data_IF_873309322448
#
_entry.id   IF_873309322448
#
_cell.length_a   1.000
_cell.length_b   1.000
_cell.length_c   1.000
_cell.angle_alpha   90.00
_cell.angle_beta   90.00
_cell.angle_gamma   90.00
#
_symmetry.space_group_name_H-M   'P 1'
#
loop_
_entity.id
_entity.type
_entity.pdbx_description
1 polymer ?
#
# COMPACT_ATOMS: atom_id res chain seq x y z
N UNK A 1 14.69 -58.77 -40.13
CA UNK A 1 14.84 -57.57 -41.09
C UNK A 1 14.81 -56.23 -40.10
N UNK A 2 15.73 -55.77 -39.73
CA UNK A 2 15.83 -54.80 -38.65
C UNK A 2 15.20 -53.48 -39.05
N UNK A 3 14.39 -52.48 -38.82
CA UNK A 3 14.39 -51.17 -39.29
C UNK A 3 13.63 -50.05 -38.17
N UNK A 4 15.10 -49.75 -37.80
CA UNK A 4 15.00 -48.02 -37.98
C UNK A 4 14.03 -47.61 -36.62
N UNK A 5 14.91 -47.79 -35.26
CA UNK A 5 14.78 -46.50 -33.71
C UNK A 5 15.80 -45.35 -34.82
N UNK A 6 14.89 -44.73 -35.22
CA UNK A 6 15.04 -43.00 -35.21
C UNK A 6 14.26 -42.06 -35.02
N UNK A 7 14.35 -41.25 -34.35
CA UNK A 7 13.26 -40.09 -34.11
C UNK A 7 12.60 -40.25 -32.70
N UNK A 8 12.68 -39.82 -31.45
CA UNK A 8 11.65 -38.87 -30.42
C UNK A 8 12.38 -39.14 -29.57
N UNK A 9 13.74 -38.18 -29.88
CA UNK A 9 14.03 -37.26 -28.66
C UNK A 9 14.44 -35.92 -28.45
N UNK A 10 13.77 -34.99 -27.15
CA UNK A 10 13.78 -33.74 -27.18
C UNK A 10 12.93 -33.15 -27.50
N UNK A 11 11.85 -33.16 -26.70
CA UNK A 11 10.81 -32.75 -26.24
C UNK A 11 11.08 -31.95 -24.96
N UNK A 12 12.35 -31.11 -25.07
CA UNK A 12 12.20 -30.30 -23.21
C UNK A 12 11.52 -29.29 -23.75
N UNK A 13 10.42 -29.56 -23.22
CA UNK A 13 9.00 -28.48 -23.09
C UNK A 13 10.04 -27.47 -21.61
N UNK A 14 10.52 -26.44 -22.41
CA UNK A 14 10.88 -25.27 -21.46
C UNK A 14 9.74 -25.01 -20.46
N UNK A 15 9.78 -25.07 -19.72
CA UNK A 15 8.59 -24.40 -18.35
C UNK A 15 9.09 -23.10 -18.09
N UNK A 16 8.63 -22.04 -19.09
CA UNK A 16 8.58 -21.00 -18.57
C UNK A 16 7.76 -20.46 -17.67
N UNK A 17 8.37 -20.61 -16.51
CA UNK A 17 8.05 -20.11 -14.63
C UNK A 17 7.23 -18.39 -15.62
N UNK A 18 6.42 -18.20 -15.77
CA UNK A 18 5.92 -16.97 -15.88
C UNK A 18 5.83 -16.53 -13.83
N UNK A 19 7.05 -15.32 -13.52
CA UNK A 19 6.90 -15.11 -12.69
C UNK A 19 5.78 -14.09 -12.79
N UNK A 20 5.05 -14.37 -11.56
CA UNK A 20 3.85 -13.00 -11.79
C UNK A 20 4.19 -11.87 -11.06
N UNK A 21 4.75 -10.95 -11.80
CA UNK A 21 5.21 -9.45 -12.08
C UNK A 21 3.97 -8.87 -11.56
N UNK A 22 4.99 -8.43 -10.05
CA UNK A 22 4.06 -7.71 -9.18
C UNK A 22 2.91 -6.15 -10.02
N UNK A 23 2.10 -5.87 -9.55
CA UNK A 23 1.40 -4.37 -9.67
C UNK A 23 1.47 -3.45 -8.38
N UNK A 24 1.24 -2.27 -9.38
CA UNK A 24 1.32 -1.13 -8.43
C UNK A 24 -0.30 -0.42 -8.55
N UNK A 25 -0.98 -0.73 -7.73
CA UNK A 25 -2.58 -0.16 -8.06
C UNK A 25 -2.83 1.01 -7.29
N UNK A 26 -2.74 2.10 -7.77
CA UNK A 26 -2.96 4.11 -7.51
C UNK A 26 -4.40 4.38 -6.99
N UNK A 27 -4.75 5.40 -6.29
CA UNK A 27 -6.31 5.56 -6.26
C UNK A 27 -5.88 7.08 -6.43
N UNK A 28 -7.05 7.92 -7.36
CA UNK A 28 -7.33 9.21 -7.29
C UNK A 28 -8.93 9.37 -7.07
N UNK A 29 -8.59 10.71 -5.96
CA UNK A 29 -10.11 10.85 -5.13
C UNK A 29 -10.78 12.43 -5.57
N UNK A 30 -12.39 12.45 -5.90
CA UNK A 30 -12.77 13.95 -5.98
C UNK A 30 -13.03 14.85 -4.69
N UNK A 31 -14.31 15.88 -4.96
CA UNK A 31 -14.42 16.35 -4.04
C UNK A 31 -15.57 15.77 -3.19
N UNK A 32 -15.88 14.56 -3.82
CA UNK A 32 -17.39 13.93 -3.20
C UNK A 32 -16.71 12.98 -2.31
N UNK A 33 -15.35 12.45 -2.31
CA UNK A 33 -14.43 11.15 -1.61
C UNK A 33 -14.86 9.96 -2.26
N UNK A 34 -15.20 10.54 -3.69
CA UNK A 34 -15.44 8.87 -4.68
C UNK A 34 -14.19 8.80 -5.25
N UNK A 35 -13.74 7.67 -5.49
CA UNK A 35 -12.88 6.54 -5.13
C UNK A 35 -12.90 6.25 -6.68
N UNK A 36 -11.60 6.02 -7.60
CA UNK A 36 -11.23 5.36 -8.48
C UNK A 36 -9.43 4.96 -8.55
N UNK A 37 -9.59 3.83 -8.70
CA UNK A 37 -8.36 3.19 -8.91
C UNK A 37 -7.65 2.66 -10.23
N UNK A 38 -6.86 2.66 -10.73
CA UNK A 38 -6.10 2.22 -11.85
C UNK A 38 -4.91 1.07 -11.28
N UNK A 39 -4.82 -0.37 -11.95
CA UNK A 39 -3.38 -0.93 -12.07
C UNK A 39 -2.32 -0.89 -12.74
N UNK A 40 -1.63 -0.91 -12.69
CA UNK A 40 0.35 -1.37 -13.27
C UNK A 40 1.36 -1.57 -12.92
N UNK A 41 1.51 -2.05 -14.31
CA UNK A 41 2.79 -2.72 -13.82
C UNK A 41 4.03 -1.49 -13.39
N UNK A 42 3.80 -0.10 -13.51
CA UNK A 42 4.78 1.10 -13.11
C UNK A 42 3.71 2.14 -12.32
N UNK A 43 4.11 2.08 -11.21
CA UNK A 43 3.32 2.91 -10.62
C UNK A 43 3.16 4.50 -10.90
N UNK A 44 4.34 5.29 -11.99
CA UNK A 44 3.58 6.47 -12.53
C UNK A 44 2.74 6.38 -13.30
N UNK A 45 2.51 5.44 -14.35
CA UNK A 45 1.37 4.66 -14.95
C UNK A 45 0.06 4.19 -14.33
N UNK A 46 0.15 3.67 -13.12
CA UNK A 46 -0.67 3.64 -12.30
C UNK A 46 -1.36 4.99 -11.89
N UNK A 47 -0.81 5.81 -11.17
CA UNK A 47 -1.19 6.88 -10.47
C UNK A 47 -1.82 8.09 -12.36
N UNK A 48 -1.19 8.06 -13.17
CA UNK A 48 -1.15 8.63 -14.17
C UNK A 48 -3.05 8.20 -14.63
N UNK A 49 -3.16 7.11 -14.92
CA UNK A 49 -4.32 5.99 -15.03
C UNK A 49 -5.20 6.52 -14.17
N UNK A 50 -5.28 6.00 -12.74
CA UNK A 50 -6.07 6.72 -11.76
C UNK A 50 -6.55 8.06 -12.44
N UNK A 51 -5.85 9.17 -11.97
CA UNK A 51 -6.23 10.75 -12.35
C UNK A 51 -7.08 10.23 -13.69
N UNK A 52 -6.76 10.11 -14.82
CA UNK A 52 -7.28 10.09 -16.13
C UNK A 52 -8.87 9.79 -15.24
N UNK A 53 -8.70 8.23 -15.13
CA UNK A 53 -10.31 7.65 -14.77
C UNK A 53 -10.63 8.57 -14.20
N UNK A 54 -10.37 9.54 -12.54
CA UNK A 54 -11.04 10.42 -12.22
C UNK A 54 -11.57 11.80 -12.57
N UNK A 55 -11.11 12.17 -14.32
CA UNK A 55 -11.40 13.56 -14.63
C UNK A 55 -11.98 13.03 -15.59
N UNK A 56 -12.32 11.58 -15.91
CA UNK A 56 -13.15 11.06 -16.92
C UNK A 56 -14.69 11.22 -16.58
N UNK A 57 -14.54 10.46 -15.30
CA UNK A 57 -15.86 9.57 -14.84
C UNK A 57 -16.18 10.38 -13.59
N UNK A 58 -15.58 11.14 -13.04
CA UNK A 58 -16.28 12.16 -11.83
C UNK A 58 -17.05 13.46 -12.20
N UNK A 59 -18.07 13.44 -11.45
CA UNK A 59 -19.23 14.76 -11.62
C UNK A 59 -18.35 16.07 -10.99
N UNK A 60 -17.12 15.61 -10.83
CA UNK A 60 -16.02 16.99 -10.32
C UNK A 60 -14.75 16.80 -11.14
N UNK A 61 -14.44 16.90 -12.29
CA UNK A 61 -13.33 16.32 -12.89
C UNK A 61 -11.87 17.62 -12.59
N UNK A 62 -11.98 18.52 -12.16
CA UNK A 62 -11.50 19.26 -11.72
C UNK A 62 -10.74 19.20 -10.30
N UNK A 63 -11.96 18.68 -9.07
CA UNK A 63 -11.49 18.31 -7.75
C UNK A 63 -10.53 17.08 -8.10
N UNK A 64 -10.60 16.14 -9.21
CA UNK A 64 -9.58 15.28 -8.89
C UNK A 64 -8.22 15.58 -8.58
N UNK A 65 -7.53 14.77 -7.23
CA UNK A 65 -6.33 14.77 -6.44
C UNK A 65 -5.83 13.49 -7.00
N UNK A 66 -4.68 13.44 -7.24
CA UNK A 66 -3.63 11.70 -6.25
C UNK A 66 -2.60 11.85 -5.69
N UNK A 67 -2.44 11.17 -4.69
CA UNK A 67 -1.24 11.23 -3.94
C UNK A 67 -0.42 9.93 -4.04
N UNK A 68 0.62 9.94 -4.23
CA UNK A 68 1.85 8.83 -4.35
C UNK A 68 1.85 7.90 -3.43
N UNK A 69 1.62 8.55 -2.05
CA UNK A 69 1.22 7.73 -0.81
C UNK A 69 0.03 6.57 -0.77
N UNK A 70 -0.47 7.09 -1.56
CA UNK A 70 -2.19 6.27 -2.00
C UNK A 70 -1.91 5.20 -2.67
N UNK A 71 -0.48 4.67 -3.64
CA UNK A 71 -0.32 3.76 -4.38
C UNK A 71 0.07 2.69 -3.54
N UNK A 72 -0.25 1.26 -3.63
CA UNK A 72 -0.26 0.33 -3.44
C UNK A 72 0.95 -0.88 -4.18
N UNK A 73 1.97 -1.35 -3.79
CA UNK A 73 2.54 -2.55 -4.45
C UNK A 73 1.51 -3.84 -4.39
N UNK A 74 1.49 -4.59 -5.15
CA UNK A 74 0.77 -6.06 -4.99
C UNK A 74 1.76 -7.40 -5.48
N UNK A 75 2.18 -7.66 -4.91
CA UNK A 75 3.39 -8.92 -5.30
C UNK A 75 2.34 -10.32 -4.99
N UNK A 76 2.63 -11.38 -6.23
CA UNK A 76 1.13 -12.44 -5.76
C UNK A 76 0.20 -12.00 -5.61
N UNK A 77 -0.63 -11.33 -5.79
CA UNK A 77 -1.77 -10.99 -5.41
C UNK A 77 -2.08 -10.09 -3.67
N UNK A 78 -0.98 -9.89 -3.32
CA UNK A 78 -0.33 -9.54 -1.49
C UNK A 78 -0.47 -8.23 -2.12
N UNK A 79 -1.04 -6.74 -1.10
CA UNK A 79 -0.75 -5.91 -0.86
C UNK A 79 1.01 -5.95 0.12
N UNK A 80 2.01 -5.58 -0.64
CA UNK A 80 2.81 -5.49 -0.04
C UNK A 80 3.09 -4.21 0.49
N UNK A 81 2.82 -2.80 0.64
CA UNK A 81 3.07 -1.98 1.72
C UNK A 81 2.80 -1.87 2.77
N UNK A 82 4.16 -1.80 3.32
CA UNK A 82 3.69 -1.75 5.03
C UNK A 82 3.07 -0.96 5.83
N UNK A 83 2.64 -1.34 6.41
CA UNK A 83 1.44 -1.00 7.63
C UNK A 83 1.93 -0.11 8.12
N UNK A 84 1.70 1.23 8.98
CA UNK A 84 2.48 1.89 10.44
C UNK A 84 1.87 1.77 11.16
N UNK A 85 2.86 1.24 12.37
CA UNK A 85 2.22 1.37 13.80
C UNK A 85 3.07 2.68 14.68
N UNK A 86 2.77 3.23 15.38
CA UNK A 86 3.10 4.57 16.00
C UNK A 86 3.30 4.54 17.54
N UNK A 87 4.32 4.94 18.53
CA UNK A 87 3.90 4.74 19.82
C UNK A 87 4.16 6.36 20.20
N UNK A 88 2.59 6.74 20.95
CA UNK A 88 2.80 8.25 21.52
C UNK A 88 3.20 7.90 23.07
N UNK A 89 3.93 9.27 23.77
CA UNK A 89 4.42 8.98 25.21
C UNK A 89 3.87 10.28 25.85
N UNK A 90 3.63 10.10 27.18
CA UNK A 90 3.45 11.45 28.38
C UNK A 90 4.74 11.12 28.83
N UNK A 91 4.33 12.69 29.38
CA UNK A 91 5.01 12.59 30.20
C UNK A 91 5.54 11.73 31.54
N UNK A 92 4.93 10.97 31.84
CA UNK A 92 5.13 9.92 32.95
C UNK A 92 5.97 8.86 32.04
N UNK A 93 6.12 8.53 30.70
CA UNK A 93 6.34 7.46 30.08
C UNK A 93 5.57 6.27 29.90
N UNK A 94 4.47 7.09 29.44
CA UNK A 94 3.22 5.68 29.55
C UNK A 94 3.19 5.66 27.71
N UNK A 95 3.10 4.15 27.79
CA UNK A 95 3.50 4.03 25.60
C UNK A 95 1.81 3.82 25.08
N UNK A 96 1.25 4.79 24.54
CA UNK A 96 0.20 4.35 23.71
C UNK A 96 0.76 4.18 22.36
N UNK A 97 0.51 3.06 22.09
CA UNK A 97 0.79 2.51 20.57
C UNK A 97 -0.45 2.79 19.64
N UNK A 98 -1.06 3.34 18.34
CA UNK A 98 -2.11 2.97 17.86
C UNK A 98 -2.15 1.84 17.17
N UNK A 99 -3.49 1.57 16.02
CA UNK A 99 -3.71 0.70 15.31
C UNK A 99 -2.80 0.51 13.88
N UNK A 100 -2.33 -0.50 13.44
CA UNK A 100 -2.22 -0.12 11.82
C UNK A 100 -2.21 1.04 11.14
N UNK A 101 -1.63 1.32 10.18
CA UNK A 101 -2.26 2.50 9.20
C UNK A 101 -1.31 2.49 8.00
N UNK A 102 -2.09 2.67 6.65
CA UNK A 102 -0.99 2.21 5.60
C UNK A 102 -0.29 3.83 5.51
N UNK A 103 -0.42 4.71 5.89
CA UNK A 103 -0.04 5.98 5.93
C UNK A 103 0.64 5.89 7.46
N UNK A 104 2.16 6.32 7.40
CA UNK A 104 2.94 6.95 8.59
C UNK A 104 2.53 7.58 9.47
N UNK A 105 1.67 9.27 8.56
CA UNK A 105 1.31 10.49 9.74
C UNK A 105 -0.02 9.77 10.22
N UNK A 106 -1.30 9.00 9.59
CA UNK A 106 -2.25 8.61 9.97
C UNK A 106 -2.07 8.01 11.22
N UNK A 107 -0.92 6.72 11.40
CA UNK A 107 -0.64 6.13 12.29
C UNK A 107 0.19 7.52 13.59
N UNK A 108 1.08 8.33 13.27
CA UNK A 108 1.58 9.41 14.68
C UNK A 108 0.04 10.13 14.90
N UNK A 109 -0.85 10.66 14.09
CA UNK A 109 -2.14 11.03 14.75
C UNK A 109 -2.74 10.41 15.34
N UNK A 110 -3.45 9.42 15.19
CA UNK A 110 -3.70 8.12 15.65
C UNK A 110 -3.03 8.03 17.12
N UNK A 111 -1.89 7.56 17.14
CA UNK A 111 -0.83 7.72 17.89
C UNK A 111 -1.24 8.23 19.57
N UNK A 112 -1.14 9.89 18.49
CA UNK A 112 -1.09 11.00 19.59
C UNK A 112 -2.67 10.88 20.07
N UNK A 113 -3.87 10.64 19.48
CA UNK A 113 -5.04 10.92 19.68
C UNK A 113 -5.08 9.73 21.19
N UNK A 114 -4.80 8.37 20.90
CA UNK A 114 -5.31 7.27 21.76
C UNK A 114 -4.45 7.92 23.04
N UNK A 115 -3.44 8.51 22.78
CA UNK A 115 -2.41 9.13 24.19
C UNK A 115 -3.29 9.78 25.02
N UNK A 116 -4.00 10.76 24.12
CA UNK A 116 -4.58 12.39 24.44
C UNK A 116 -6.09 11.66 25.52
N UNK A 117 -6.67 10.51 25.22
CA UNK A 117 -7.80 10.04 25.76
C UNK A 117 -7.84 8.96 27.09
N UNK A 118 -6.50 8.74 26.84
CA UNK A 118 -6.43 7.70 28.15
C UNK A 118 -5.58 8.21 29.05
N UNK A 119 -4.22 9.11 28.58
CA UNK A 119 -3.50 9.27 29.81
C UNK A 119 -3.62 9.95 30.61
N UNK A 120 -3.65 9.99 32.39
CA UNK A 120 -3.67 11.26 32.75
C UNK A 120 -3.08 12.31 33.13
N UNK A 121 -1.60 12.34 31.83
CA UNK A 121 -1.11 13.82 31.75
C UNK A 121 -0.96 14.05 29.68
N UNK A 122 -3.14 14.00 29.35
CA UNK A 122 -3.19 14.12 28.17
C UNK A 122 -2.19 15.19 27.60
N UNK A 123 -2.17 16.09 28.06
CA UNK A 123 -1.49 17.46 27.77
C UNK A 123 -0.11 17.71 26.93
N UNK A 124 0.67 15.98 27.98
CA UNK A 124 2.05 16.25 27.28
C UNK A 124 2.36 15.13 26.16
N UNK A 125 1.14 14.65 25.46
CA UNK A 125 1.28 13.46 24.83
C UNK A 125 2.09 13.51 23.50
N UNK A 126 3.01 13.21 23.15
CA UNK A 126 4.10 13.40 22.55
C UNK A 126 4.57 12.29 21.22
N UNK A 127 4.62 12.10 19.92
CA UNK A 127 4.90 10.97 19.01
C UNK A 127 6.51 11.23 18.89
N UNK A 128 7.11 10.56 18.96
CA UNK A 128 8.68 10.46 18.26
C UNK A 128 8.14 9.46 17.03
N UNK A 129 8.68 10.42 15.93
CA UNK A 129 8.79 9.76 14.70
C UNK A 129 9.52 8.92 14.17
N UNK A 130 10.92 8.81 14.93
CA UNK A 130 11.65 7.61 14.64
C UNK A 130 11.06 6.33 15.32
N UNK A 131 10.26 6.41 16.75
CA UNK A 131 9.80 5.27 17.11
C UNK A 131 8.49 4.53 15.98
N UNK A 132 7.51 5.13 15.07
CA UNK A 132 7.14 4.46 13.90
C UNK A 132 7.52 3.69 13.79
N UNK A 133 7.18 2.06 13.30
CA UNK A 133 7.88 1.16 12.58
C UNK A 133 6.74 0.61 11.37
N UNK A 134 7.41 0.23 10.22
CA UNK A 134 6.67 -0.48 9.54
C UNK A 134 6.36 -2.06 10.14
N UNK A 135 5.02 -2.21 9.82
CA UNK A 135 4.64 -4.02 10.43
C UNK A 135 4.23 -4.46 8.96
N UNK A 136 4.30 -5.86 8.75
CA UNK A 136 4.48 -6.39 7.55
C UNK A 136 2.69 -7.25 8.03
N UNK A 137 2.48 -7.41 6.98
CA UNK A 137 1.09 -8.36 7.26
C UNK A 137 1.24 -9.57 6.91
N UNK A 138 1.04 -10.36 7.87
CA UNK A 138 1.71 -12.04 8.06
C UNK A 138 0.02 -12.59 7.03
#
# INVERSE_FOLDING_TARGET
MQRNIFWLLFLWGTLVFAEEAGFWRCEAKDAAQMTFKADNALQKTALNKAYALCKKDSKYPESCQVAKTGCEFFAKGVNTSPLWECSALDRLSEIFTSNPYPNKYDAVVAARAYCQQQSKASDSCYVNLLTCKPIERE
#
